data_IF_813908919346
#
_entry.id   IF_813908919346
#
_cell.length_a   1.000
_cell.length_b   1.000
_cell.length_c   1.000
_cell.angle_alpha   90.00
_cell.angle_beta   90.00
_cell.angle_gamma   90.00
#
_symmetry.space_group_name_H-M   'P 1'
#
loop_
_entity.id
_entity.type
_entity.pdbx_description
1 polymer ?
#
# COMPACT_ATOMS: atom_id res chain seq x y z
N UNK A 1 6.61 20.75 -22.59
CA UNK A 1 7.75 20.02 -22.02
C UNK A 1 6.84 19.06 -20.90
N UNK A 2 7.17 17.83 -20.78
CA UNK A 2 7.04 16.41 -20.89
C UNK A 2 6.93 17.17 -19.44
N UNK A 3 6.69 16.67 -18.13
CA UNK A 3 6.76 16.64 -16.63
C UNK A 3 7.62 15.14 -16.27
N UNK A 4 8.90 14.88 -15.99
CA UNK A 4 9.49 14.58 -15.69
C UNK A 4 8.64 12.99 -14.98
N UNK A 5 8.73 11.82 -15.09
CA UNK A 5 8.19 10.54 -14.24
C UNK A 5 8.38 10.24 -13.08
N UNK A 6 8.30 10.67 -11.88
CA UNK A 6 8.31 10.59 -10.06
C UNK A 6 8.03 8.92 -10.56
N UNK A 7 9.61 8.09 -10.19
CA UNK A 7 9.16 7.23 -9.17
C UNK A 7 9.40 7.01 -8.06
N UNK A 8 8.25 6.17 -7.41
CA UNK A 8 8.04 5.91 -5.60
C UNK A 8 7.97 4.51 -5.77
N UNK A 9 8.91 4.19 -4.57
CA UNK A 9 8.97 3.17 -4.18
C UNK A 9 7.62 2.99 -2.78
N UNK A 10 7.40 1.59 -2.81
CA UNK A 10 6.37 1.15 -2.02
C UNK A 10 6.51 -0.31 -1.54
N UNK A 11 5.84 -0.22 -0.04
CA UNK A 11 5.92 -1.90 0.61
C UNK A 11 5.04 -2.40 0.48
N UNK A 12 4.54 -3.47 0.49
CA UNK A 12 3.12 -4.30 0.71
C UNK A 12 3.64 -5.60 1.63
N UNK A 13 2.13 -5.69 2.97
CA UNK A 13 2.72 -6.92 3.75
C UNK A 13 1.53 -7.83 3.43
N UNK A 14 1.51 -9.33 3.32
CA UNK A 14 0.68 -10.48 3.51
C UNK A 14 0.23 -11.12 4.63
N UNK A 15 -0.44 -10.54 5.43
CA UNK A 15 -0.76 -11.21 6.55
C UNK A 15 -1.51 -12.16 6.33
N UNK A 16 -1.28 -13.57 6.68
CA UNK A 16 -2.47 -14.84 6.74
C UNK A 16 -2.74 -15.15 8.05
N UNK A 17 -3.94 -15.43 7.84
CA UNK A 17 -4.64 -16.01 9.42
C UNK A 17 -4.36 -17.51 9.67
N UNK A 18 -4.62 -18.03 10.99
CA UNK A 18 -4.76 -19.22 11.03
C UNK A 18 -5.41 -20.38 10.07
N UNK A 19 -6.45 -19.86 9.15
CA UNK A 19 -6.92 -20.55 8.21
C UNK A 19 -6.15 -20.31 6.71
N UNK A 20 -5.20 -20.03 6.87
CA UNK A 20 -4.10 -19.29 5.71
C UNK A 20 -4.79 -18.53 4.45
N UNK A 21 -5.65 -17.98 5.22
CA UNK A 21 -6.53 -16.95 4.42
C UNK A 21 -5.65 -15.36 4.22
N UNK A 22 -5.44 -14.62 3.16
CA UNK A 22 -5.07 -13.75 3.34
C UNK A 22 -5.67 -12.17 3.72
N UNK A 23 -5.38 -11.29 4.26
CA UNK A 23 -6.25 -9.89 4.38
C UNK A 23 -5.97 -9.45 2.84
N UNK A 24 -7.18 -8.39 2.64
CA UNK A 24 -6.99 -7.59 1.78
C UNK A 24 -8.24 -6.69 2.33
N UNK A 25 -7.91 -5.16 1.71
CA UNK A 25 -8.85 -4.18 1.96
C UNK A 25 -9.36 -3.44 1.22
N UNK A 26 -10.72 -3.17 1.14
CA UNK A 26 -11.09 -1.95 0.51
C UNK A 26 -10.59 -0.94 0.62
N UNK A 27 -10.76 0.00 -0.16
CA UNK A 27 -10.43 1.21 -0.27
C UNK A 27 -11.24 1.93 -0.12
N UNK A 28 -11.41 3.43 0.54
CA UNK A 28 -12.64 4.48 0.24
C UNK A 28 -12.37 4.93 -1.06
N UNK A 29 -13.43 4.94 -1.57
CA UNK A 29 -13.69 5.54 -2.96
C UNK A 29 -13.79 7.19 -2.95
N UNK A 30 -14.36 7.38 -1.52
CA UNK A 30 -14.09 9.07 -1.86
C UNK A 30 -12.72 9.61 -1.73
N UNK A 31 -11.47 8.55 -1.43
CA UNK A 31 -10.23 9.55 -1.37
C UNK A 31 -9.07 9.04 -2.35
N UNK A 32 -10.14 8.18 -3.35
CA UNK A 32 -9.91 7.14 -4.32
C UNK A 32 -10.97 6.99 -5.69
N UNK A 33 -11.63 8.39 -6.06
CA UNK A 33 -12.26 8.03 -6.94
C UNK A 33 -12.37 7.60 -8.37
N UNK A 34 -10.76 7.72 -8.57
CA UNK A 34 -10.53 7.41 -10.30
C UNK A 34 -9.82 5.99 -9.99
N UNK A 35 -9.97 4.63 -9.05
CA UNK A 35 -9.54 3.59 -9.20
C UNK A 35 -11.04 2.89 -9.19
N UNK A 36 -11.01 1.36 -10.71
CA UNK A 36 -11.72 1.04 -10.93
C UNK A 36 -11.68 -0.57 -9.60
N UNK A 37 -10.76 -0.55 -9.39
CA UNK A 37 -10.40 -1.74 -8.35
C UNK A 37 -10.82 -1.64 -7.13
N UNK A 38 -11.37 -1.46 -5.83
CA UNK A 38 -11.11 -1.37 -4.41
C UNK A 38 -10.08 -1.60 -3.29
N UNK A 39 -9.88 -3.31 -4.16
CA UNK A 39 -9.29 -4.28 -3.72
C UNK A 39 -7.76 -3.92 -3.33
N UNK A 40 -6.66 -3.93 -2.39
CA UNK A 40 -5.76 -4.14 -2.33
C UNK A 40 -4.71 -4.35 -1.09
N UNK A 41 -3.94 -4.92 -1.01
CA UNK A 41 -3.05 -5.51 -0.36
C UNK A 41 -2.44 -4.39 0.62
N UNK A 42 -2.59 -4.57 2.06
CA UNK A 42 -2.07 -3.93 3.51
C UNK A 42 -0.84 -2.95 3.08
N UNK A 43 -0.32 -1.77 3.49
CA UNK A 43 0.96 -1.32 2.87
C UNK A 43 0.57 0.16 2.44
N UNK A 44 1.93 0.68 1.94
CA UNK A 44 2.05 2.14 1.45
C UNK A 44 3.29 2.48 0.82
N UNK A 45 3.42 3.53 0.56
CA UNK A 45 4.54 4.21 0.24
C UNK A 45 5.58 4.39 1.65
N UNK A 46 7.10 4.11 1.20
CA UNK A 46 7.80 4.07 2.33
C UNK A 46 8.19 6.19 2.32
N UNK A 47 9.12 6.34 3.30
CA UNK A 47 9.28 7.63 3.85
C UNK A 47 10.88 6.87 3.63
N UNK A 48 11.73 8.23 2.27
CA UNK A 48 13.30 7.92 2.18
C UNK A 48 14.10 8.00 3.73
N UNK A 49 14.99 7.23 3.73
CA UNK A 49 15.52 7.11 4.95
C UNK A 49 15.14 6.53 6.32
N UNK A 50 13.69 5.94 6.07
CA UNK A 50 13.57 4.66 7.33
C UNK A 50 13.65 3.68 6.67
N UNK A 51 13.99 2.79 7.34
CA UNK A 51 13.58 0.98 7.36
C UNK A 51 12.14 0.37 6.37
N UNK A 52 12.82 -0.66 6.02
CA UNK A 52 11.27 -1.27 5.55
C UNK A 52 9.77 -1.77 6.85
N UNK A 53 10.65 -2.17 7.95
CA UNK A 53 10.04 -2.97 9.27
C UNK A 53 9.31 -1.59 9.74
N UNK A 54 9.92 -0.47 10.00
CA UNK A 54 9.04 0.75 10.47
C UNK A 54 8.11 1.24 9.42
N UNK A 55 8.17 1.11 8.20
CA UNK A 55 7.01 1.75 7.36
C UNK A 55 6.10 0.59 6.95
N UNK A 56 6.23 -0.66 7.48
CA UNK A 56 5.11 -1.36 7.60
C UNK A 56 4.38 -1.21 8.86
N UNK A 57 4.88 -1.11 9.71
CA UNK A 57 4.70 -0.62 11.54
C UNK A 57 3.74 0.29 11.38
N UNK A 58 4.10 1.53 10.77
CA UNK A 58 3.71 3.25 10.83
C UNK A 58 2.27 2.60 9.85
N UNK A 59 2.09 1.46 8.61
CA UNK A 59 1.04 1.34 7.59
C UNK A 59 -0.09 0.61 8.19
N UNK A 60 0.18 -0.47 9.16
CA UNK A 60 -0.90 -1.11 9.69
C UNK A 60 -1.75 -0.52 11.02
#
# INVERSE_FOLDING_TARGET
MDKPISLQVGVKVFLKNRERKFLLLKRSHARYPNIKNFWDIPGGRIFPGSSLQENIERSL
#
